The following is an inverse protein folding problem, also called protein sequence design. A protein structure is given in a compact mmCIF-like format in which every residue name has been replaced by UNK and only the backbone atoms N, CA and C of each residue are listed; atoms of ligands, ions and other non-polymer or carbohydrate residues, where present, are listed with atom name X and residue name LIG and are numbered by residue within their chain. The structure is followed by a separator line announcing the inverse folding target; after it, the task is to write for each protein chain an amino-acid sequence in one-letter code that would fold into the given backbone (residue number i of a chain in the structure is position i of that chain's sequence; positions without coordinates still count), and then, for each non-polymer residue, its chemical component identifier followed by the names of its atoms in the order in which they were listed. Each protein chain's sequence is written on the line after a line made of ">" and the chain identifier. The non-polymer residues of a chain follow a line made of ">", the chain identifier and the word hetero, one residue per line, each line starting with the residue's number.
data_IF_057978472130
#
_entry.id   IF_057978472130
#
_cell.length_a   1.000
_cell.length_b   1.000
_cell.length_c   1.000
_cell.angle_alpha   90.00
_cell.angle_beta   90.00
_cell.angle_gamma   90.00
#
_symmetry.space_group_name_H-M   'P 1'
#
loop_
_entity.id
_entity.type
_entity.pdbx_description
1 polymer ?
#
# COMPACT_ATOMS: atom_id res chain seq x y z
N UNK A 1 -13.57 10.34 -10.96
CA UNK A 1 -13.55 9.46 -9.48
C UNK A 1 -13.61 9.60 -8.35
N UNK A 2 -14.43 10.64 -7.93
CA UNK A 2 -14.81 10.75 -6.52
C UNK A 2 -15.28 10.66 -5.21
N UNK A 3 -15.70 9.50 -5.66
CA UNK A 3 -16.76 8.61 -4.66
C UNK A 3 -16.28 7.54 -4.40
N UNK A 4 -14.77 6.92 -4.94
CA UNK A 4 -14.37 5.30 -4.83
C UNK A 4 -13.90 5.26 -3.17
N UNK A 5 -14.66 4.79 -2.56
CA UNK A 5 -14.39 4.60 -1.19
C UNK A 5 -12.74 2.98 -1.17
N UNK A 6 -13.48 2.21 -2.08
CA UNK A 6 -12.69 0.81 -2.01
C UNK A 6 -11.98 0.47 -2.64
N UNK A 7 -10.58 -0.17 -3.22
CA UNK A 7 -10.18 -0.21 -4.01
C UNK A 7 -9.17 -1.39 -3.92
N UNK A 8 -9.54 -2.88 -4.56
CA UNK A 8 -9.23 -3.87 -4.30
C UNK A 8 -8.27 -4.71 -5.99
N UNK A 9 -7.09 -4.68 -5.48
CA UNK A 9 -5.62 -4.95 -6.59
C UNK A 9 -5.73 -6.39 -6.64
N UNK A 10 -5.76 -7.25 -5.14
CA UNK A 10 -5.59 -8.36 -4.91
C UNK A 10 -5.60 -9.14 -5.49
N UNK A 11 -4.59 -10.40 -5.70
CA UNK A 11 -4.10 -11.48 -6.51
C UNK A 11 -4.14 -10.30 -7.97
N UNK A 12 -3.62 -9.28 -8.29
CA UNK A 12 -3.25 -8.82 -9.69
C UNK A 12 -1.63 -9.25 -9.61
N UNK A 13 -0.92 -9.00 -10.83
CA UNK A 13 0.42 -8.52 -10.98
C UNK A 13 1.00 -7.28 -11.08
N UNK A 14 0.33 -6.94 -10.62
CA UNK A 14 0.70 -5.45 -10.32
C UNK A 14 1.92 -5.19 -9.48
N UNK A 15 3.39 -4.74 -10.15
CA UNK A 15 4.31 -4.38 -9.56
C UNK A 15 4.62 -2.78 -9.23
N UNK A 16 4.05 -1.57 -9.08
CA UNK A 16 4.13 -0.68 -8.70
C UNK A 16 2.76 -0.03 -8.64
N UNK A 17 2.45 0.76 -7.41
CA UNK A 17 0.96 1.48 -7.58
C UNK A 17 1.76 3.15 -8.24
N UNK A 18 0.81 3.54 -9.60
CA UNK A 18 0.94 5.26 -9.47
C UNK A 18 0.87 6.10 -8.83
N UNK A 19 1.35 7.19 -8.51
CA UNK A 19 1.15 8.42 -7.64
C UNK A 19 -0.82 8.57 -7.76
N UNK A 20 -1.45 8.12 -9.21
CA UNK A 20 -2.54 8.59 -9.13
C UNK A 20 -3.55 7.95 -8.33
N UNK A 21 -2.90 7.10 -7.43
CA UNK A 21 -3.86 6.45 -6.18
C UNK A 21 -4.38 8.03 -5.74
N UNK A 22 -3.40 8.89 -5.33
CA UNK A 22 -3.60 10.06 -4.51
C UNK A 22 -4.51 11.11 -4.94
N UNK A 23 -4.83 10.72 -6.09
CA UNK A 23 -6.31 11.83 -6.75
C UNK A 23 -7.71 10.82 -6.21
N UNK A 24 -7.74 9.67 -5.28
CA UNK A 24 -8.57 8.73 -4.78
C UNK A 24 -8.85 9.66 -3.22
N UNK A 25 -8.83 10.96 -3.48
CA UNK A 25 -8.97 11.21 -2.22
C UNK A 25 -10.71 11.13 -1.10
N UNK A 26 -11.39 10.54 -1.57
CA UNK A 26 -12.52 9.07 -1.03
C UNK A 26 -12.17 8.21 -0.48
N UNK A 27 -10.63 7.97 -0.92
CA UNK A 27 -10.93 6.25 -0.95
C UNK A 27 -10.37 5.94 0.62
N UNK A 28 -11.56 4.94 1.62
CA UNK A 28 -11.16 4.56 2.75
C UNK A 28 -10.46 3.13 3.00
N UNK A 29 -10.97 2.14 1.87
CA UNK A 29 -9.68 1.24 1.86
C UNK A 29 -9.07 0.79 0.41
N UNK A 30 -8.24 0.07 0.89
CA UNK A 30 -7.04 -0.36 -0.16
C UNK A 30 -6.83 -1.77 0.35
N UNK A 31 -6.53 -2.58 -0.77
CA UNK A 31 -6.75 -4.08 -0.73
C UNK A 31 -5.57 -4.25 -1.58
N UNK A 32 -4.15 -5.22 -0.95
CA UNK A 32 -3.15 -5.40 -1.92
C UNK A 32 -2.73 -6.92 -1.33
N UNK A 33 -3.79 -7.93 -1.01
CA UNK A 33 -3.92 -9.48 -0.88
C UNK A 33 -3.26 -10.10 -2.20
N UNK A 34 -1.86 -11.05 -2.21
CA UNK A 34 -1.43 -12.10 -2.26
C UNK A 34 -0.63 -11.15 -3.86
N UNK A 35 -0.23 -9.97 -3.75
CA UNK A 35 0.52 -9.16 -5.18
C UNK A 35 1.66 -9.50 -5.26
N UNK A 36 2.11 -10.50 -6.06
CA UNK A 36 3.56 -10.92 -5.47
C UNK A 36 4.49 -10.52 -6.05
N UNK A 37 4.32 -9.66 -7.09
CA UNK A 37 5.03 -8.58 -7.86
C UNK A 37 5.09 -7.47 -7.54
N UNK A 38 3.83 -6.72 -6.33
CA UNK A 38 4.65 -5.49 -5.89
C UNK A 38 5.63 -4.98 -4.95
N UNK A 39 6.31 -3.80 -6.05
CA UNK A 39 7.63 -3.60 -5.12
C UNK A 39 7.51 -2.65 -4.94
N UNK A 40 6.46 -1.36 -5.36
CA UNK A 40 6.69 0.17 -4.65
C UNK A 40 5.57 0.38 -4.04
N UNK A 41 5.06 1.38 -3.27
CA UNK A 41 3.70 1.99 -3.66
C UNK A 41 4.52 3.28 -3.57
N UNK A 42 3.18 4.76 -3.92
CA UNK A 42 3.75 5.96 -4.09
C UNK A 42 3.65 6.61 -3.07
N UNK A 43 5.24 7.53 -2.74
CA UNK A 43 5.33 8.15 -1.65
C UNK A 43 4.36 8.66 -0.97
N UNK A 44 3.11 9.60 -1.66
CA UNK A 44 1.98 9.84 -1.57
C UNK A 44 0.73 8.88 -0.76
N UNK A 45 0.54 7.54 -1.20
CA UNK A 45 -0.38 7.23 -0.42
C UNK A 45 -0.31 6.76 1.22
N UNK A 46 0.98 7.33 2.03
CA UNK A 46 0.47 7.33 3.23
C UNK A 46 0.51 9.06 3.52
N UNK A 47 -0.08 9.59 2.78
CA UNK A 47 -0.51 11.29 3.01
C UNK A 47 -2.36 11.01 3.29
N UNK A 48 -2.57 9.61 2.33
CA UNK A 48 -4.13 9.44 2.47
C UNK A 48 -4.84 8.43 3.77
N UNK A 49 -5.84 8.88 4.53
CA UNK A 49 -6.46 8.79 5.53
C UNK A 49 -7.19 7.06 4.55
N UNK A 50 -6.65 6.05 4.48
CA UNK A 50 -7.18 4.64 4.36
C UNK A 50 -7.00 3.80 5.11
N UNK A 51 -7.52 2.33 5.21
CA UNK A 51 -6.94 1.43 6.10
C UNK A 51 -6.38 0.81 4.44
N UNK A 52 -4.94 0.38 4.83
CA UNK A 52 -4.43 -0.45 4.17
C UNK A 52 -4.57 -2.16 4.34
N UNK A 53 -5.08 -3.09 4.21
CA UNK A 53 -4.72 -4.06 4.55
C UNK A 53 -4.11 -5.04 3.51
N UNK A 54 -2.67 -5.97 4.04
CA UNK A 54 -1.55 -6.38 3.57
C UNK A 54 -2.08 -7.94 4.15
N UNK A 55 -2.17 -8.99 3.67
CA UNK A 55 -2.41 -10.10 4.00
C UNK A 55 -1.30 -11.14 3.35
N UNK A 56 -0.74 -10.95 2.60
CA UNK A 56 0.49 -11.82 2.05
C UNK A 56 1.23 -11.28 1.22
N UNK A 57 2.10 -9.85 1.59
CA UNK A 57 3.20 -9.30 0.89
C UNK A 57 4.27 -10.36 1.44
N UNK A 58 5.18 -11.12 1.00
CA UNK A 58 6.30 -11.45 1.16
C UNK A 58 7.03 -10.75 2.58
N UNK A 59 7.13 -11.01 3.84
CA UNK A 59 7.63 -10.39 4.92
C UNK A 59 9.27 -9.26 4.62
N UNK A 60 9.52 -10.24 3.44
CA UNK A 60 11.01 -9.24 3.08
C UNK A 60 11.07 -8.46 2.50
N UNK A 61 9.50 -8.14 1.40
CA UNK A 61 8.86 -7.07 0.33
C UNK A 61 8.40 -5.90 1.47
N UNK A 62 7.93 -6.63 2.36
CA UNK A 62 7.06 -5.89 2.86
C UNK A 62 7.93 -4.91 4.02
N UNK A 63 9.20 -5.70 4.59
CA UNK A 63 9.92 -4.86 5.51
C UNK A 63 11.14 -3.83 4.63
N UNK A 64 11.01 -4.08 3.17
CA UNK A 64 12.03 -3.00 2.30
C UNK A 64 10.81 -1.93 2.31
N UNK A 65 9.94 -2.20 2.25
CA UNK A 65 8.63 -0.91 1.46
C UNK A 65 8.77 0.21 2.75
N UNK A 66 8.13 -0.85 4.00
CA UNK A 66 8.68 0.17 5.47
C UNK A 66 9.71 0.80 6.06
N UNK A 67 11.13 -0.19 5.49
CA UNK A 67 12.20 0.59 5.47
C UNK A 67 12.36 1.77 4.93
N UNK A 68 12.05 1.96 3.82
CA UNK A 68 11.96 3.21 3.17
C UNK A 68 11.35 4.36 4.20
N UNK A 69 10.11 4.15 4.63
CA UNK A 69 9.74 5.13 4.88
C UNK A 69 10.08 5.85 6.19
N UNK A 70 11.54 5.73 6.75
CA UNK A 70 12.23 6.07 7.77
C UNK A 70 11.80 6.60 9.19
N UNK A 71 10.29 6.50 9.20
CA UNK A 71 9.47 6.76 10.48
C UNK A 71 9.51 5.31 11.88
N UNK A 72 9.71 4.16 10.72
CA UNK A 72 9.65 2.61 11.57
C UNK A 72 11.17 2.30 12.26
N UNK A 73 12.24 2.63 12.39
CA UNK A 73 13.05 2.56 12.98
C UNK A 73 12.54 2.38 14.55
N UNK A 74 11.66 2.62 14.90
CA UNK A 74 11.08 2.58 16.13
C UNK A 74 9.63 1.56 16.84
N UNK A 75 9.17 0.79 15.77
CA UNK A 75 8.45 -0.42 15.65
C UNK A 75 9.24 -1.10 15.69
N UNK A 76 9.88 -2.16 16.82
CA UNK A 76 10.55 -3.15 17.19
C UNK A 76 8.91 -4.23 17.06
N UNK A 77 8.65 -4.71 15.88
CA UNK A 77 7.81 -5.51 15.93
C UNK A 77 8.95 -7.19 16.56
N UNK A 78 8.63 -7.33 18.12
CA UNK A 78 8.97 -8.85 18.28
C UNK A 78 7.59 -9.92 17.98
#
# INVERSE_FOLDING_TARGET
>A
MKCLKSLDLSRTAIKELHSSVSYLTALVELRLIECPNLASLPDDVWSLRFKVEFRQIDTEKFSRLWNRLGWLKKVQIS
#
